data_IF_908135062177
#
_entry.id   IF_908135062177
#
_cell.length_a   1.000
_cell.length_b   1.000
_cell.length_c   1.000
_cell.angle_alpha   90.00
_cell.angle_beta   90.00
_cell.angle_gamma   90.00
#
_symmetry.space_group_name_H-M   'P 1'
#
loop_
_entity.id
_entity.type
_entity.pdbx_description
1 polymer ?
#
# COMPACT_ATOMS: atom_id res chain seq x y z
N UNK A 1 10.52 8.98 30.41
CA UNK A 1 10.49 7.67 29.77
C UNK A 1 9.17 7.80 29.35
N UNK A 2 9.32 7.86 27.76
CA UNK A 2 8.52 8.11 26.22
C UNK A 2 8.00 6.95 26.40
N UNK A 3 7.18 7.01 26.58
CA UNK A 3 6.11 5.79 26.49
C UNK A 3 5.91 5.80 24.59
N UNK A 4 7.08 4.91 24.00
CA UNK A 4 6.92 4.13 22.60
C UNK A 4 5.71 3.98 22.41
N UNK A 5 4.71 4.71 22.19
CA UNK A 5 3.15 4.37 21.32
C UNK A 5 4.08 3.44 20.67
N UNK A 6 3.40 2.15 20.03
CA UNK A 6 3.67 1.60 19.10
C UNK A 6 3.12 1.95 18.17
N UNK A 7 3.85 2.58 17.42
CA UNK A 7 2.83 3.54 16.02
C UNK A 7 2.89 2.94 15.63
N UNK A 8 1.16 3.24 15.66
CA UNK A 8 -0.08 2.94 15.26
C UNK A 8 0.39 1.87 14.13
N UNK A 9 0.40 0.50 14.17
CA UNK A 9 0.93 -0.54 13.27
C UNK A 9 -0.20 0.41 11.73
N UNK A 10 0.69 0.95 10.82
CA UNK A 10 0.06 2.12 10.34
C UNK A 10 -0.34 1.82 8.94
N UNK A 11 -1.49 1.13 8.60
CA UNK A 11 -2.62 0.24 7.75
C UNK A 11 -3.56 0.54 7.34
N UNK A 12 -3.58 0.95 6.02
CA UNK A 12 -4.66 0.87 5.53
C UNK A 12 -5.25 0.47 4.84
N UNK A 13 -6.69 0.59 4.57
CA UNK A 13 -7.37 -0.38 3.80
C UNK A 13 -7.26 0.04 2.46
N UNK A 14 -7.84 -0.99 1.39
CA UNK A 14 -7.16 -0.92 -0.06
C UNK A 14 -7.50 0.47 -0.65
N UNK A 15 -9.22 0.67 -0.10
CA UNK A 15 -9.73 2.02 -0.42
C UNK A 15 -8.74 3.49 -0.23
N UNK A 16 -8.20 3.10 1.21
CA UNK A 16 -7.16 4.33 1.90
C UNK A 16 -5.66 4.83 1.05
N UNK A 17 -5.11 3.39 1.06
CA UNK A 17 -4.03 3.04 0.11
C UNK A 17 -4.30 3.66 -1.53
N UNK A 18 -5.38 3.64 -2.34
CA UNK A 18 -5.75 3.89 -3.33
C UNK A 18 -5.68 5.54 -3.80
N UNK A 19 -6.27 5.90 -2.15
CA UNK A 19 -6.68 7.25 -2.46
C UNK A 19 -5.16 7.77 -2.09
N UNK A 20 -4.57 7.57 -1.47
CA UNK A 20 -3.11 7.86 -0.78
C UNK A 20 -2.27 7.80 -2.00
N UNK A 21 -1.55 6.80 -3.05
CA UNK A 21 -1.41 7.14 -4.48
C UNK A 21 -2.28 7.24 -5.64
N UNK A 22 -2.81 8.55 -5.30
CA UNK A 22 -3.63 8.86 -6.36
C UNK A 22 -4.69 8.47 -7.26
N UNK A 23 -5.04 6.71 -7.21
CA UNK A 23 -5.59 6.22 -8.06
C UNK A 23 -6.27 5.33 -7.76
N UNK A 24 -7.41 4.43 -8.58
CA UNK A 24 -8.55 3.97 -7.95
C UNK A 24 -8.50 2.50 -7.49
N UNK A 25 -9.16 2.50 -6.38
CA UNK A 25 -9.10 0.90 -5.70
C UNK A 25 -8.85 -0.07 -6.94
N UNK A 26 -9.37 -0.59 -7.58
CA UNK A 26 -10.07 -1.27 -9.06
C UNK A 26 -8.54 -1.21 -9.32
N UNK A 27 -8.32 -0.06 -9.87
CA UNK A 27 -6.51 -0.32 -10.53
C UNK A 27 -5.59 -0.73 -9.31
N UNK A 28 -5.29 -0.42 -8.09
CA UNK A 28 -4.69 -0.76 -7.28
C UNK A 28 -4.83 -2.62 -6.77
N UNK A 29 -6.00 -2.99 -7.09
CA UNK A 29 -6.67 -4.35 -6.78
C UNK A 29 -5.96 -5.15 -7.88
N UNK A 30 -5.87 -4.36 -9.39
CA UNK A 30 -5.52 -4.81 -10.44
C UNK A 30 -4.11 -4.92 -10.39
N UNK A 31 -2.91 -4.34 -10.05
CA UNK A 31 -1.84 -4.52 -9.61
C UNK A 31 -1.00 -5.01 -8.90
N UNK A 32 -1.98 -5.41 -7.81
CA UNK A 32 -1.70 -6.65 -7.00
C UNK A 32 -2.24 -8.05 -7.20
N UNK A 33 -2.79 -8.33 -8.59
CA UNK A 33 -3.36 -9.54 -9.20
C UNK A 33 -2.76 -10.03 -10.33
N UNK A 34 -1.93 -8.80 -10.77
CA UNK A 34 -0.86 -8.95 -11.80
C UNK A 34 0.29 -9.68 -11.66
N UNK A 35 0.36 -10.94 -12.47
CA UNK A 35 1.90 -11.49 -12.26
C UNK A 35 2.71 -11.41 -13.01
N UNK A 36 4.00 -10.31 -13.11
CA UNK A 36 4.47 -10.52 -11.90
C UNK A 36 3.42 -9.37 -11.07
N UNK A 37 3.64 -9.43 -9.30
CA UNK A 37 2.87 -8.00 -9.33
C UNK A 37 3.28 -7.10 -9.52
N UNK A 38 3.03 -5.73 -9.73
CA UNK A 38 3.46 -3.88 -10.06
C UNK A 38 2.91 -3.41 -9.15
N UNK A 39 1.75 -4.29 -8.20
CA UNK A 39 1.48 -3.38 -6.71
C UNK A 39 2.78 -3.24 -5.41
N UNK A 40 1.98 -1.89 -4.83
CA UNK A 40 2.57 -2.24 -3.72
C UNK A 40 2.31 -3.53 -2.97
N UNK A 41 3.20 -3.52 -2.25
CA UNK A 41 2.83 -5.25 -0.81
C UNK A 41 2.29 -4.82 -0.22
N UNK A 42 0.65 -5.60 -0.15
CA UNK A 42 -0.47 -6.37 0.07
C UNK A 42 -0.46 -7.12 1.31
N UNK A 43 -0.99 -7.12 2.24
CA UNK A 43 -1.38 -8.27 3.84
C UNK A 43 -2.52 -8.61 3.48
N UNK A 44 -2.69 -9.76 3.44
CA UNK A 44 -4.41 -10.75 3.92
C UNK A 44 -4.12 -10.38 4.92
N UNK A 45 -5.78 -10.07 5.31
CA UNK A 45 -6.39 -10.21 6.80
C UNK A 45 -6.99 -11.02 6.72
N UNK A 46 -7.50 -12.10 7.18
CA UNK A 46 -8.32 -13.06 7.49
C UNK A 46 -9.04 -12.77 8.60
N UNK A 47 -9.63 -12.12 9.10
CA UNK A 47 -10.30 -11.50 10.19
C UNK A 47 -11.43 -11.16 9.86
N UNK A 48 -12.80 -11.71 10.12
CA UNK A 48 -14.11 -11.85 9.65
C UNK A 48 -14.08 -11.44 8.29
N UNK A 49 -13.31 -12.15 7.63
CA UNK A 49 -13.40 -12.06 5.62
C UNK A 49 -12.14 -12.02 5.28
N UNK A 50 -12.35 -11.92 4.24
CA UNK A 50 -10.47 -11.94 3.52
C UNK A 50 -10.91 -10.27 3.35
N UNK A 51 -9.24 -9.31 3.86
CA UNK A 51 -9.32 -7.66 3.55
C UNK A 51 -7.85 -8.14 2.96
N UNK A 52 -7.89 -6.91 2.48
CA UNK A 52 -6.16 -6.25 1.82
C UNK A 52 -6.23 -4.78 2.55
N UNK A 53 -5.09 -5.46 3.61
CA UNK A 53 -4.22 -3.87 4.07
C UNK A 53 -2.89 -3.49 3.56
N UNK A 54 -2.92 -2.46 3.18
CA UNK A 54 -1.13 -1.93 3.05
C UNK A 54 -0.40 -0.95 4.33
N UNK A 55 0.77 -1.27 4.70
CA UNK A 55 1.56 -0.07 5.44
C UNK A 55 1.53 0.82 4.70
N UNK A 56 1.71 2.41 5.56
CA UNK A 56 2.32 3.17 4.98
C UNK A 56 3.12 3.59 4.67
N UNK A 57 4.28 2.58 5.17
CA UNK A 57 6.11 2.67 4.82
C UNK A 57 5.95 2.19 3.97
N UNK A 58 5.42 1.04 3.21
CA UNK A 58 5.64 0.45 1.94
C UNK A 58 5.03 1.25 1.11
N UNK A 59 4.02 1.36 1.36
CA UNK A 59 3.07 2.23 -0.17
C UNK A 59 4.12 3.47 -0.30
N UNK A 60 4.56 4.02 0.62
CA UNK A 60 5.60 5.62 0.70
C UNK A 60 7.11 5.03 -0.35
N UNK A 61 7.65 3.78 -0.18
CA UNK A 61 8.39 3.34 -0.74
C UNK A 61 8.49 2.96 -2.04
N UNK A 62 7.50 2.10 -2.24
CA UNK A 62 6.68 1.94 -3.40
C UNK A 62 6.54 2.83 -4.23
N UNK A 63 5.95 4.23 -4.30
CA UNK A 63 5.79 4.78 -4.21
C UNK A 63 7.02 5.73 -4.98
N UNK A 64 7.91 6.16 -4.04
CA UNK A 64 9.28 6.63 -4.17
C UNK A 64 10.27 5.71 -5.68
N UNK A 65 9.99 4.60 -5.32
CA UNK A 65 10.64 3.62 -6.19
C UNK A 65 10.12 3.93 -7.80
N UNK A 66 8.60 4.73 -7.92
CA UNK A 66 8.13 4.74 -9.56
C UNK A 66 8.17 6.03 -9.44
N UNK A 67 8.18 6.99 -8.76
CA UNK A 67 8.15 8.50 -9.24
C UNK A 67 10.06 8.54 -9.29
N UNK A 68 10.55 8.20 -9.28
CA UNK A 68 12.25 7.66 -9.78
C UNK A 68 12.55 7.72 -11.26
N UNK A 69 11.20 6.96 -11.82
CA UNK A 69 10.99 7.05 -13.46
C UNK A 69 10.48 7.73 -13.80
N UNK A 70 10.20 8.77 -13.73
CA UNK A 70 9.53 9.76 -14.02
C UNK A 70 10.39 11.17 -14.19
N UNK A 71 11.27 11.11 -13.61
CA UNK A 71 12.47 12.40 -13.72
C UNK A 71 14.09 11.72 -14.79
N UNK A 72 13.66 10.63 -15.29
CA UNK A 72 14.95 9.99 -16.68
C UNK A 72 13.99 10.77 -18.21
N UNK A 73 13.28 11.41 -18.17
CA UNK A 73 12.98 11.39 -19.39
C UNK A 73 12.84 13.21 -20.06
#
# INVERSE_FOLDING_TARGET
MDKGYPMASGRVSEENAAKLLGMAARTLAGKRNARPSTGPRAHHLTVNGSRWSYSLTELAAWEAAHQEKEDEL
#
